data_IF_531195274225
#
_entry.id   IF_531195274225
#
_cell.length_a   1.000
_cell.length_b   1.000
_cell.length_c   1.000
_cell.angle_alpha   90.00
_cell.angle_beta   90.00
_cell.angle_gamma   90.00
#
_symmetry.space_group_name_H-M   'P 1'
#
loop_
_entity.id
_entity.type
_entity.pdbx_description
1 polymer ?
#
# COMPACT_ATOMS: atom_id res chain seq x y z
N UNK A 1 -13.26 -2.88 -6.48
CA UNK A 1 -12.24 -2.79 -7.66
C UNK A 1 -11.28 -5.00 -7.46
N UNK A 2 -10.97 -4.97 -8.59
CA UNK A 2 -10.58 -6.57 -8.43
C UNK A 2 -10.13 -7.03 -7.15
N UNK A 3 -10.48 -8.14 -7.44
CA UNK A 3 -10.35 -8.90 -5.50
C UNK A 3 -8.93 -9.18 -5.86
N UNK A 4 -8.28 -9.17 -4.57
CA UNK A 4 -6.62 -9.86 -4.39
C UNK A 4 -7.10 -11.08 -2.77
N UNK A 5 -6.78 -12.12 -3.37
CA UNK A 5 -6.34 -12.98 -2.39
C UNK A 5 -5.51 -13.84 -2.15
N UNK A 6 -5.60 -14.01 -0.93
CA UNK A 6 -3.96 -15.11 -0.54
C UNK A 6 -4.52 -16.35 -0.72
N UNK A 7 -3.53 -16.93 -1.87
CA UNK A 7 -4.01 -18.53 -1.92
C UNK A 7 -3.00 -19.73 -1.04
N UNK A 8 -3.95 -20.15 -0.40
CA UNK A 8 -3.02 -21.31 0.35
C UNK A 8 -1.91 -21.97 -0.29
N UNK A 9 -1.09 -21.76 0.02
CA UNK A 9 0.63 -22.43 -0.19
C UNK A 9 1.41 -23.23 0.74
N UNK A 10 2.06 -23.82 0.03
CA UNK A 10 3.29 -24.43 0.95
C UNK A 10 4.07 -23.16 1.53
N UNK A 11 3.75 -22.20 2.47
CA UNK A 11 4.98 -21.45 2.80
C UNK A 11 6.02 -22.14 3.61
N UNK A 12 6.81 -21.98 3.28
CA UNK A 12 8.48 -22.44 3.38
C UNK A 12 8.90 -22.03 4.81
N UNK A 13 8.27 -20.56 5.11
CA UNK A 13 8.58 -19.87 6.50
C UNK A 13 7.57 -19.31 6.65
N UNK A 14 7.38 -18.95 8.17
CA UNK A 14 6.22 -18.11 8.68
C UNK A 14 6.30 -16.45 8.62
N UNK A 15 5.51 -16.13 7.02
CA UNK A 15 5.27 -15.02 7.33
C UNK A 15 4.95 -13.76 8.10
N UNK A 16 5.31 -12.60 8.79
CA UNK A 16 5.02 -11.97 9.42
C UNK A 16 3.82 -11.06 9.31
N UNK A 17 3.22 -10.85 8.25
CA UNK A 17 2.03 -10.29 7.12
C UNK A 17 1.31 -11.12 6.82
N UNK A 18 1.28 -12.48 6.38
CA UNK A 18 0.23 -13.52 6.00
C UNK A 18 0.64 -14.63 6.99
N UNK A 19 0.70 -14.69 8.01
CA UNK A 19 0.26 -15.51 9.11
C UNK A 19 -0.93 -16.92 9.24
N UNK A 20 -2.08 -16.66 8.46
CA UNK A 20 -3.21 -16.83 8.41
C UNK A 20 -3.32 -17.82 6.75
N UNK A 21 -2.42 -18.32 6.27
CA UNK A 21 -2.67 -18.58 4.62
C UNK A 21 -3.80 -19.55 3.87
N UNK A 22 -5.22 -19.54 4.69
CA UNK A 22 -5.96 -20.25 4.33
C UNK A 22 -7.39 -19.23 3.86
N UNK A 23 -6.74 -18.76 2.59
CA UNK A 23 -7.67 -18.15 1.58
C UNK A 23 -8.22 -16.80 2.31
N UNK A 24 -7.52 -15.97 2.62
CA UNK A 24 -7.78 -14.36 3.22
C UNK A 24 -7.62 -13.53 1.31
N UNK A 25 -9.02 -12.69 1.91
CA UNK A 25 -9.39 -12.04 0.91
C UNK A 25 -9.33 -10.89 1.41
N UNK A 26 -8.28 -9.91 0.17
CA UNK A 26 -8.68 -8.53 1.02
C UNK A 26 -9.51 -8.17 -0.53
N UNK A 27 -10.65 -7.06 0.39
CA UNK A 27 -11.08 -6.05 -0.61
C UNK A 27 -10.64 -4.74 -0.46
N UNK A 28 -11.54 -3.46 -0.92
CA UNK A 28 -11.39 -2.22 -1.10
C UNK A 28 -10.82 -1.82 0.27
N UNK A 29 -11.34 -2.24 1.68
CA UNK A 29 -10.87 -1.77 2.65
C UNK A 29 -9.98 -2.58 3.17
N UNK A 30 -9.19 -3.65 2.85
CA UNK A 30 -8.50 -4.53 3.60
C UNK A 30 -7.06 -4.72 3.31
N UNK A 31 -6.99 -3.26 2.06
CA UNK A 31 -5.55 -3.40 1.64
C UNK A 31 -4.80 -2.67 2.00
N UNK A 32 -5.52 -1.20 2.34
CA UNK A 32 -4.58 0.18 2.68
C UNK A 32 -5.79 1.22 3.96
N UNK A 33 -4.69 1.37 4.50
CA UNK A 33 -5.68 2.55 5.73
C UNK A 33 -6.63 3.77 5.27
N UNK A 34 -7.52 3.40 6.19
CA UNK A 34 -7.99 5.29 5.68
C UNK A 34 -8.93 5.56 4.58
N UNK A 35 -8.78 5.01 3.80
CA UNK A 35 -10.14 4.78 2.16
C UNK A 35 -8.75 5.26 1.55
N UNK A 36 -7.36 5.23 1.71
CA UNK A 36 -6.05 5.52 0.53
C UNK A 36 -6.65 4.99 -0.45
N UNK A 37 -6.52 6.26 -1.45
CA UNK A 37 -6.03 5.79 -3.20
C UNK A 37 -5.42 4.90 -3.45
N UNK A 38 -5.54 3.59 -3.88
CA UNK A 38 -4.30 2.81 -4.70
C UNK A 38 -3.42 2.80 -5.35
N UNK A 39 -3.52 4.03 -6.28
CA UNK A 39 -3.01 4.80 -7.32
C UNK A 39 -1.85 5.50 -6.49
N UNK A 40 -2.44 6.30 -5.72
CA UNK A 40 -1.74 7.17 -5.33
C UNK A 40 -0.19 6.71 -3.90
N UNK A 41 -0.67 5.65 -3.08
CA UNK A 41 -0.46 4.48 -2.74
C UNK A 41 1.26 4.27 -3.32
N UNK A 42 0.87 3.39 -5.11
CA UNK A 42 1.72 3.18 -5.71
C UNK A 42 2.67 3.93 -5.91
N UNK A 43 2.52 4.97 -6.18
CA UNK A 43 3.21 6.33 -5.87
C UNK A 43 3.98 6.46 -5.21
N UNK A 44 3.96 6.29 -3.74
CA UNK A 44 4.48 6.74 -2.43
C UNK A 44 5.63 5.41 -2.00
N UNK A 45 5.15 4.51 -2.22
CA UNK A 45 5.86 3.08 -2.04
C UNK A 45 7.19 3.27 -2.08
N UNK A 46 7.93 3.28 -3.04
CA UNK A 46 9.11 3.53 -3.31
C UNK A 46 9.88 4.19 -1.78
N UNK A 47 9.35 6.08 -2.02
CA UNK A 47 9.57 7.05 -0.61
C UNK A 47 9.15 6.31 0.75
N UNK A 48 8.44 5.80 0.56
CA UNK A 48 7.78 5.07 2.16
C UNK A 48 8.92 3.78 2.13
N UNK A 49 8.79 2.90 1.40
CA UNK A 49 10.13 2.24 1.62
C UNK A 49 11.01 2.46 2.08
N UNK A 50 12.17 3.72 0.90
CA UNK A 50 13.18 4.36 1.67
C UNK A 50 13.41 4.77 2.62
N UNK A 51 12.31 5.60 4.02
CA UNK A 51 12.45 5.74 4.54
C UNK A 51 12.75 5.01 5.55
N UNK A 52 11.69 3.61 5.77
CA UNK A 52 12.19 2.89 5.58
C UNK A 52 12.82 1.91 6.63
N UNK A 53 14.06 1.80 5.27
CA UNK A 53 15.49 1.18 5.49
C UNK A 53 16.54 2.64 5.68
N UNK A 54 15.93 3.84 5.84
CA UNK A 54 17.07 5.11 6.48
C UNK A 54 17.17 6.44 5.34
N UNK A 55 16.66 6.15 4.14
CA UNK A 55 16.47 6.99 3.45
C UNK A 55 16.91 8.50 4.09
N UNK A 56 17.48 9.55 3.71
CA UNK A 56 16.98 11.08 3.72
C UNK A 56 17.08 11.46 3.02
N UNK A 57 15.86 12.22 2.59
CA UNK A 57 15.78 13.12 0.78
C UNK A 57 16.36 14.79 1.55
N UNK A 58 17.23 14.94 0.58
CA UNK A 58 18.47 16.50 0.47
C UNK A 58 17.17 17.61 0.31
N UNK A 59 15.62 17.52 0.33
CA UNK A 59 14.93 18.62 -0.06
C UNK A 59 14.72 19.41 1.15
N UNK A 60 14.86 18.91 2.13
CA UNK A 60 15.09 19.96 3.33
C UNK A 60 15.58 19.64 4.62
N UNK A 61 15.67 20.38 5.81
CA UNK A 61 16.34 20.03 7.04
C UNK A 61 15.76 18.18 7.71
N UNK A 62 14.28 17.94 7.35
CA UNK A 62 14.07 17.20 8.05
C UNK A 62 14.01 16.02 7.33
N UNK A 63 14.63 15.94 6.37
CA UNK A 63 14.59 14.79 5.35
C UNK A 63 13.50 13.96 4.31
N UNK A 64 12.40 15.35 4.10
CA UNK A 64 10.88 15.12 3.50
C UNK A 64 11.37 15.13 2.53
N UNK A 65 10.18 14.87 1.26
CA UNK A 65 10.23 14.26 0.19
C UNK A 65 8.76 14.83 -0.60
N UNK A 66 8.57 15.93 -1.23
CA UNK A 66 7.24 16.24 -2.01
C UNK A 66 6.79 15.38 -3.48
N UNK A 67 6.06 14.60 -3.10
CA UNK A 67 5.68 14.06 -4.40
C UNK A 67 4.19 14.28 -4.26
N UNK A 68 3.88 14.05 -5.99
CA UNK A 68 2.17 14.14 -6.35
C UNK A 68 1.97 13.04 -6.98
N UNK A 69 0.26 13.44 -7.05
CA UNK A 69 -0.21 12.09 -7.48
C UNK A 69 -0.40 11.67 -8.87
N UNK A 70 -0.84 10.78 -9.47
CA UNK A 70 0.00 10.56 -10.95
C UNK A 70 -1.39 11.20 -11.99
N UNK A 71 -2.41 12.06 -11.22
CA UNK A 71 -3.07 12.56 -12.18
C UNK A 71 -2.72 13.94 -12.38
N UNK A 72 -3.22 14.11 -13.48
CA UNK A 72 -2.99 15.92 -13.75
C UNK A 72 -3.75 16.51 -12.99
N UNK A 73 -4.91 16.63 -12.67
CA UNK A 73 -5.37 17.62 -11.24
C UNK A 73 -5.55 17.01 -9.99
N UNK A 74 -4.61 16.07 -9.69
CA UNK A 74 -4.43 15.52 -8.14
C UNK A 74 -4.15 16.05 -7.10
N UNK A 75 -3.78 15.42 -5.97
CA UNK A 75 -3.28 15.68 -4.86
C UNK A 75 -1.59 15.67 -4.76
N UNK A 76 -1.46 17.07 -3.88
CA UNK A 76 0.20 17.43 -3.68
C UNK A 76 0.20 16.51 -2.50
N UNK A 77 1.25 15.80 -1.88
CA UNK A 77 1.42 15.59 -0.29
C UNK A 77 3.62 15.74 -0.55
N UNK A 78 3.52 15.64 0.78
CA UNK A 78 4.41 15.73 1.64
C UNK A 78 4.91 14.20 2.53
N UNK A 79 6.10 13.78 2.06
CA UNK A 79 6.26 12.08 2.73
C UNK A 79 7.36 12.60 3.69
N UNK A 80 6.82 12.43 4.92
CA UNK A 80 7.82 12.38 6.51
C UNK A 80 7.88 11.29 7.47
N UNK A 81 9.06 11.46 8.28
CA UNK A 81 8.83 10.64 9.12
C UNK A 81 9.68 10.83 10.44
N UNK A 82 8.48 10.79 11.48
CA UNK A 82 8.15 11.68 12.08
C UNK A 82 7.78 10.17 13.64
N UNK A 83 8.37 11.08 14.90
CA UNK A 83 8.06 9.87 15.86
C UNK A 83 6.67 10.02 16.19
N UNK A 84 6.74 8.40 16.57
CA UNK A 84 5.07 8.01 16.83
C UNK A 84 4.73 8.76 18.67
N UNK A 85 4.03 9.45 18.57
CA UNK A 85 3.13 10.41 19.44
C UNK A 85 1.48 9.37 19.65
N UNK A 86 1.34 8.48 19.38
CA UNK A 86 0.25 7.71 19.36
C UNK A 86 -1.41 8.81 18.63
N UNK A 87 -1.00 9.95 18.23
CA UNK A 87 -1.96 10.72 17.40
C UNK A 87 -2.19 10.19 15.83
N UNK A 88 -1.59 9.50 15.40
CA UNK A 88 -1.73 9.11 14.12
C UNK A 88 -2.83 8.10 13.50
N UNK A 89 -2.78 7.21 13.86
CA UNK A 89 -4.09 5.90 13.34
C UNK A 89 -3.64 5.31 15.17
N UNK A 90 -4.78 4.89 15.72
CA UNK A 90 -4.62 3.97 17.17
C UNK A 90 -4.66 2.64 16.79
N UNK A 91 -4.67 2.29 15.81
CA UNK A 91 -3.97 0.50 14.88
C UNK A 91 -2.60 0.65 15.12
N UNK A 92 -1.50 1.69 15.16
CA UNK A 92 -0.09 2.21 15.29
C UNK A 92 0.20 0.63 16.41
N UNK A 93 1.57 0.10 17.05
CA UNK A 93 1.91 -0.34 17.99
C UNK A 93 2.17 0.65 18.92
N UNK A 94 1.88 0.74 20.02
CA UNK A 94 2.93 1.69 21.31
C UNK A 94 4.20 1.74 21.23
N UNK A 95 4.94 0.62 20.67
CA UNK A 95 6.61 0.22 20.69
C UNK A 95 6.95 0.38 19.59
N UNK A 96 6.24 0.91 18.90
CA UNK A 96 6.99 2.09 17.17
C UNK A 96 7.18 3.06 17.43
N UNK A 97 8.51 3.79 17.31
CA UNK A 97 9.42 4.65 17.83
C UNK A 97 8.95 5.60 16.67
N UNK A 98 8.18 5.43 15.56
CA UNK A 98 8.55 6.48 14.18
C UNK A 98 6.81 6.03 13.92
N UNK A 99 6.81 7.18 13.33
CA UNK A 99 5.57 6.64 11.71
C UNK A 99 6.29 7.23 10.38
N UNK A 100 5.61 6.38 9.28
CA UNK A 100 6.39 7.30 8.02
C UNK A 100 4.61 7.85 7.41
N UNK A 101 4.54 8.53 6.79
CA UNK A 101 3.49 9.12 6.31
C UNK A 101 3.67 9.91 5.02
N UNK A 102 2.00 10.10 4.11
CA UNK A 102 2.34 11.23 3.51
C UNK A 102 1.34 12.08 3.56
N UNK A 103 1.63 13.40 4.07
CA UNK A 103 0.06 14.78 3.63
C UNK A 103 -0.23 15.28 2.67
N UNK A 104 -1.57 15.62 3.01
CA UNK A 104 -1.95 16.31 1.92
C UNK A 104 -1.61 17.48 2.36
N UNK A 105 -1.08 18.18 1.09
CA UNK A 105 -0.49 19.62 1.18
C UNK A 105 -1.13 20.14 0.02
N UNK A 106 -1.45 20.03 -0.77
CA UNK A 106 -2.61 20.62 -1.45
C UNK A 106 -3.43 19.63 -2.69
N UNK A 107 -4.91 20.24 -3.33
CA UNK A 107 -5.66 19.43 -4.40
C UNK A 107 -6.13 20.05 -5.27
N UNK A 108 -5.51 20.03 -6.54
CA UNK A 108 -5.60 20.71 -7.41
C UNK A 108 -6.77 20.48 -8.63
N UNK A 109 -7.84 19.99 -7.94
CA UNK A 109 -9.05 19.51 -8.87
C UNK A 109 -10.00 18.30 -7.86
N UNK A 110 -11.13 17.82 -8.45
CA UNK A 110 -11.90 17.17 -7.56
C UNK A 110 -11.36 15.42 -7.34
N UNK A 111 -10.97 15.51 -6.22
CA UNK A 111 -10.57 13.71 -5.68
C UNK A 111 -11.33 12.91 -5.89
N UNK A 112 -11.33 11.48 -7.20
CA UNK A 112 -12.65 10.42 -6.76
C UNK A 112 -12.66 9.85 -5.09
N UNK A 113 -11.51 9.89 -4.18
CA UNK A 113 -11.27 9.22 -3.33
C UNK A 113 -11.66 10.21 -2.26
N UNK A 114 -11.68 11.30 -2.71
CA UNK A 114 -12.17 12.14 -1.74
C UNK A 114 -11.07 13.15 -0.92
N UNK A 115 -9.67 12.83 -0.73
CA UNK A 115 -8.62 13.18 -0.33
C UNK A 115 -8.59 14.99 0.10
N UNK A 116 -8.44 15.25 0.82
CA UNK A 116 -8.20 16.50 1.58
C UNK A 116 -6.96 16.85 2.18
N UNK A 117 -6.44 18.60 2.03
CA UNK A 117 -5.80 19.54 2.88
C UNK A 117 -5.96 18.25 4.19
N UNK A 118 -4.63 18.25 4.42
CA UNK A 118 -4.38 17.88 5.96
C UNK A 118 -4.51 16.02 6.25
N UNK A 119 -4.99 15.63 4.90
CA UNK A 119 -5.26 14.47 5.26
C UNK A 119 -3.92 13.16 4.90
N UNK A 120 -3.90 12.12 6.13
CA UNK A 120 -2.64 10.84 6.27
C UNK A 120 -2.83 10.30 5.70
N UNK A 121 -1.63 9.54 4.48
CA UNK A 121 -1.63 8.30 3.89
C UNK A 121 -0.83 7.49 4.67
N UNK A 122 -0.57 6.59 5.60
CA UNK A 122 -0.15 6.07 6.68
C UNK A 122 0.49 4.69 5.94
N UNK A 123 2.18 4.89 6.40
CA UNK A 123 2.54 3.18 5.61
C UNK A 123 2.27 2.50 7.03
N UNK A 124 1.46 1.16 6.33
CA UNK A 124 0.79 0.16 7.39
C UNK A 124 1.91 -0.61 7.84
N UNK A 125 3.35 -0.29 7.45
CA UNK A 125 4.24 -1.17 7.63
C UNK A 125 4.62 -2.37 9.11
N UNK A 126 3.81 -1.85 9.99
CA UNK A 126 3.30 -1.80 11.78
C UNK A 126 2.01 -2.52 11.82
N UNK A 127 0.86 -2.88 10.61
CA UNK A 127 -0.19 -3.43 11.16
C UNK A 127 -0.82 -4.26 10.05
N UNK A 128 0.49 -5.37 10.16
CA UNK A 128 -0.02 -6.86 9.51
C UNK A 128 -1.42 -7.34 9.89
N UNK A 129 -1.89 -7.27 10.98
CA UNK A 129 -3.03 -7.89 10.86
C UNK A 129 -4.75 -7.05 10.76
N UNK A 130 -4.29 -5.84 10.67
CA UNK A 130 -4.87 -4.90 9.24
C UNK A 130 -5.38 -4.80 8.63
N UNK A 131 -4.04 -5.07 7.74
CA UNK A 131 -3.85 -4.84 6.11
C UNK A 131 -2.79 -5.52 5.34
N UNK A 132 -2.82 -5.91 4.20
CA UNK A 132 -2.37 -6.66 3.67
C UNK A 132 -0.90 -6.26 3.49
N UNK A 133 0.22 -6.72 3.42
CA UNK A 133 1.65 -6.37 3.37
C UNK A 133 2.13 -5.78 2.19
N UNK A 134 2.76 -3.98 2.31
CA UNK A 134 3.06 -3.20 1.68
C UNK A 134 3.65 -3.80 0.07
N UNK A 135 4.31 -4.67 0.62
CA UNK A 135 5.20 -5.48 -0.73
C UNK A 135 4.63 -6.35 -1.50
N UNK A 136 3.87 -6.63 -1.50
CA UNK A 136 2.53 -7.90 -1.81
C UNK A 136 2.25 -7.22 -2.98
N UNK A 137 1.23 -6.28 -1.94
CA UNK A 137 0.02 -5.24 -2.68
C UNK A 137 0.83 -4.86 -4.12
N UNK A 138 2.05 -4.13 -3.80
CA UNK A 138 2.97 -3.26 -4.96
C UNK A 138 3.28 -4.24 -6.13
N UNK A 139 3.51 -5.56 -6.01
CA UNK A 139 4.07 -6.03 -6.46
C UNK A 139 3.31 -6.80 -7.31
N UNK A 140 2.06 -6.88 -6.74
CA UNK A 140 0.45 -7.62 -7.93
C UNK A 140 -0.05 -6.22 -8.19
N UNK A 141 0.15 -4.66 -7.66
CA UNK A 141 -0.57 -4.10 -8.36
C UNK A 141 -0.47 -3.73 -9.68
N UNK A 142 0.01 -3.60 -10.85
CA UNK A 142 0.23 -3.54 -12.26
C UNK A 142 -0.79 -4.51 -13.02
N UNK A 143 -1.29 -5.66 -12.06
CA UNK A 143 -1.74 -6.88 -12.76
C UNK A 143 -3.42 -6.95 -12.29
N UNK A 144 -3.61 -5.74 -11.80
CA UNK A 144 -5.02 -5.43 -11.14
C UNK A 144 -6.11 -4.88 -12.53
N UNK A 145 -5.22 -3.98 -13.14
CA UNK A 145 -5.70 -3.04 -14.53
C UNK A 145 -4.58 -4.23 -16.03
N UNK A 146 -3.43 -4.41 -15.70
CA UNK A 146 -2.54 -4.49 -16.80
C UNK A 146 -2.99 -6.19 -17.47
N UNK A 147 -3.18 -6.41 -18.16
CA UNK A 147 -2.87 -7.72 -19.51
C UNK A 147 -1.49 -8.08 -19.39
N UNK A 148 -1.22 -9.42 -18.36
CA UNK A 148 -0.01 -9.83 -18.15
C UNK A 148 0.63 -10.40 -19.59
N UNK A 149 1.97 -10.39 -19.76
CA UNK A 149 2.74 -11.34 -20.82
C UNK A 149 1.55 -12.90 -20.11
N UNK A 150 2.06 -13.60 -21.30
CA UNK A 150 1.77 -15.27 -21.27
C UNK A 150 2.34 -16.07 -20.17
N UNK A 151 2.77 -15.97 -19.75
CA UNK A 151 3.91 -16.50 -18.61
C UNK A 151 3.81 -16.25 -17.24
N UNK A 152 3.05 -15.03 -16.46
CA UNK A 152 2.38 -14.20 -16.06
C UNK A 152 1.07 -15.13 -15.71
N UNK A 153 0.81 -16.16 -15.01
CA UNK A 153 -0.44 -16.48 -14.07
C UNK A 153 -0.95 -15.60 -13.33
N UNK A 154 -2.35 -15.14 -13.31
CA UNK A 154 -2.78 -14.06 -12.34
C UNK A 154 -3.54 -14.95 -11.07
N UNK A 155 -3.87 -16.03 -11.43
CA UNK A 155 -3.72 -16.70 -10.45
C UNK A 155 -3.02 -17.80 -9.59
N UNK A 156 -1.78 -17.48 -9.42
CA UNK A 156 -0.47 -17.67 -9.24
C UNK A 156 0.33 -16.76 -8.99
N UNK A 157 0.55 -15.70 -8.39
CA UNK A 157 1.40 -14.72 -8.78
C UNK A 157 2.31 -14.56 -7.10
N UNK A 158 3.50 -14.33 -7.40
CA UNK A 158 4.54 -14.61 -6.33
C UNK A 158 4.76 -13.33 -5.41
N UNK A 159 4.96 -13.75 -4.10
CA UNK A 159 5.54 -12.63 -3.25
C UNK A 159 6.88 -12.19 -3.81
N UNK A 160 7.01 -10.71 -3.60
CA UNK A 160 8.00 -10.42 -3.76
C UNK A 160 9.52 -10.68 -3.38
N UNK A 161 8.90 -11.37 -2.14
CA UNK A 161 10.10 -11.85 -1.30
C UNK A 161 10.22 -13.23 -1.52
N UNK A 162 11.51 -14.02 -2.14
CA UNK A 162 11.77 -15.03 -2.91
C UNK A 162 11.92 -16.00 -1.95
N UNK A 163 11.90 -16.07 -0.25
CA UNK A 163 12.40 -17.02 0.10
C UNK A 163 10.52 -17.29 0.78
N UNK A 164 9.83 -16.41 0.54
CA UNK A 164 8.42 -16.63 1.52
C UNK A 164 7.45 -18.17 0.63
N UNK A 165 7.83 -17.88 -0.76
CA UNK A 165 7.01 -18.51 -1.42
C UNK A 165 5.73 -18.20 -1.10
N UNK A 166 4.75 -17.13 -1.15
CA UNK A 166 3.92 -16.98 -0.92
C UNK A 166 2.85 -16.65 -1.85
N UNK A 167 1.52 -17.37 -2.39
CA UNK A 167 1.24 -17.17 -3.40
C UNK A 167 -0.08 -16.33 -3.95
N UNK A 168 -0.43 -15.39 -4.62
CA UNK A 168 -1.29 -14.69 -4.68
C UNK A 168 -2.22 -14.82 -5.76
N UNK A 169 -3.90 -14.78 -5.96
CA UNK A 169 -4.76 -14.53 -6.55
C UNK A 169 -5.11 -13.29 -6.87
N UNK A 170 -4.89 -12.59 -8.22
CA UNK A 170 -5.69 -11.84 -8.50
C UNK A 170 -6.97 -12.00 -9.90
N UNK A 171 -8.29 -11.74 -8.98
CA UNK A 171 -9.26 -12.26 -10.02
C UNK A 171 -9.76 -10.81 -10.53
N UNK A 172 -10.13 -11.03 -11.87
CA UNK A 172 -10.81 -9.56 -12.22
C UNK A 172 -12.22 -9.09 -11.73
N UNK A 173 -12.35 -7.99 -11.51
CA UNK A 173 -13.97 -8.03 -11.29
C UNK A 173 -14.43 -8.08 -12.34
N UNK A 174 -15.62 -8.97 -11.46
CA UNK A 174 -17.10 -9.35 -12.34
C UNK A 174 -17.70 -8.32 -12.43
N UNK A 175 -18.18 -8.36 -14.14
CA UNK A 175 -18.30 -7.02 -14.89
C UNK A 175 -19.69 -6.60 -14.75
N UNK A 176 -19.58 -5.90 -13.27
CA UNK A 176 -20.88 -4.83 -12.98
C UNK A 176 -21.57 -3.96 -13.86
N UNK A 177 -22.63 -4.62 -13.60
CA UNK A 177 -23.96 -3.75 -14.50
C UNK A 177 -23.41 -2.36 -14.76
N UNK A 178 -23.71 -1.79 -15.55
CA UNK A 178 -23.14 0.17 -15.74
C UNK A 178 -23.73 0.68 -14.69
N UNK A 179 -22.27 1.73 -14.64
CA UNK A 179 -22.63 3.13 -14.18
C UNK A 179 -23.12 4.08 -15.13
#
# INVERSE_FOLDING_TARGET
MSKLKIIQGETKKTCQWHRNTDGEVYGDVGILPNGTCPWLYHTLYPYFLGMLYGARFHFNEHGDCQVCCPAHKGVDVVVKKRDNDGTYDPRIPAHMTYVIFAEVIGVKGDCPYGHKVGDKVIFPTCMPEHYMCPAGFNNVFPFLDLEPPACIDKSQMRCPDWEMEIPFSVTDKAPGKDL
#
